data_IF_707075300511
#
_entry.id   IF_707075300511
#
_cell.length_a   1.000
_cell.length_b   1.000
_cell.length_c   1.000
_cell.angle_alpha   90.00
_cell.angle_beta   90.00
_cell.angle_gamma   90.00
#
_symmetry.space_group_name_H-M   'P 1'
#
loop_
_entity.id
_entity.type
_entity.pdbx_description
1 polymer ?
#
# COMPACT_ATOMS: atom_id res chain seq x y z
N UNK A 1 5.78 -10.80 1.11
CA UNK A 1 5.81 -9.50 0.53
C UNK A 1 4.52 -9.23 -0.32
N UNK A 2 3.85 -8.46 -0.11
CA UNK A 2 2.43 -8.50 -0.98
C UNK A 2 2.80 -8.29 -2.89
N UNK A 3 2.58 -9.20 -3.64
CA UNK A 3 2.15 -9.13 -5.16
C UNK A 3 1.67 -9.80 -5.59
N UNK A 4 0.45 -9.68 -6.79
CA UNK A 4 -0.04 -10.39 -7.61
C UNK A 4 -0.18 -11.48 -7.75
N UNK A 5 -0.92 -12.49 -7.66
CA UNK A 5 -0.40 -13.99 -8.02
C UNK A 5 -0.56 -14.34 -9.92
N UNK A 6 -1.22 -13.15 -10.31
CA UNK A 6 -1.48 -13.91 -12.01
C UNK A 6 -1.90 -12.24 -12.56
N UNK A 7 -1.10 -11.98 -12.99
CA UNK A 7 -1.23 -10.27 -14.26
C UNK A 7 -1.37 -10.99 -15.22
N UNK A 8 -2.09 -9.88 -16.50
CA UNK A 8 -2.95 -10.25 -17.48
C UNK A 8 -1.32 -9.80 -18.23
N UNK A 9 -1.08 -8.50 -18.31
CA UNK A 9 0.51 -7.93 -19.10
C UNK A 9 1.17 -7.70 -17.66
N UNK A 10 2.76 -8.34 -17.96
CA UNK A 10 3.71 -8.00 -17.16
C UNK A 10 4.22 -6.22 -17.27
N UNK A 11 3.99 -5.73 -18.24
CA UNK A 11 4.70 -4.36 -18.56
C UNK A 11 3.36 -3.24 -18.45
N UNK A 12 3.24 -2.39 -17.61
CA UNK A 12 2.02 -1.15 -17.42
C UNK A 12 2.68 0.62 -17.42
N UNK A 13 1.97 0.98 -18.47
CA UNK A 13 2.24 2.63 -18.43
C UNK A 13 1.72 2.64 -17.04
N UNK A 14 3.00 3.99 -16.85
CA UNK A 14 2.62 4.83 -15.27
C UNK A 14 1.31 5.69 -15.56
N UNK A 15 0.46 5.81 -14.06
CA UNK A 15 -0.35 6.45 -14.27
C UNK A 15 -0.24 7.42 -13.58
N UNK A 16 -0.49 8.83 -14.09
CA UNK A 16 -0.85 10.19 -13.11
C UNK A 16 -1.53 9.77 -12.01
N UNK A 17 -0.94 10.77 -10.87
CA UNK A 17 -1.34 10.61 -9.44
C UNK A 17 -1.86 11.70 -9.04
N UNK A 18 -3.30 12.45 -10.22
CA UNK A 18 -3.94 13.62 -9.83
C UNK A 18 -4.99 13.89 -9.21
N UNK A 19 -5.27 14.63 -8.27
CA UNK A 19 -6.68 14.47 -8.06
C UNK A 19 -7.18 13.48 -6.33
N UNK A 20 -8.28 13.74 -6.24
CA UNK A 20 -8.54 13.41 -4.81
C UNK A 20 -8.92 11.02 -4.69
N UNK A 21 -8.51 10.77 -4.17
CA UNK A 21 -8.82 9.61 -4.25
C UNK A 21 -10.13 8.82 -4.10
N UNK A 22 -10.47 8.02 -5.14
CA UNK A 22 -11.60 7.34 -5.30
C UNK A 22 -12.88 6.60 -4.33
N UNK A 23 -11.67 6.23 -3.17
CA UNK A 23 -12.41 5.55 -1.84
C UNK A 23 -11.22 5.07 -1.16
N UNK A 24 -11.98 4.26 -0.07
CA UNK A 24 -11.67 4.18 1.21
C UNK A 24 -10.34 5.53 1.79
N UNK A 25 -11.29 6.43 1.76
CA UNK A 25 -10.81 7.95 2.75
C UNK A 25 -12.03 7.44 4.25
N UNK A 26 -12.72 6.38 4.27
CA UNK A 26 -13.33 6.38 5.64
C UNK A 26 -12.56 5.14 6.72
N UNK A 27 -12.56 5.33 7.85
CA UNK A 27 -12.38 4.03 8.49
C UNK A 27 -13.05 3.18 8.41
N UNK A 28 -13.08 1.76 7.58
CA UNK A 28 -13.77 1.02 7.47
C UNK A 28 -14.08 -0.28 8.93
N UNK A 29 -12.85 -0.48 9.41
CA UNK A 29 -11.97 -1.12 10.54
C UNK A 29 -11.50 -1.29 11.02
N UNK A 30 -11.90 -1.44 12.00
CA UNK A 30 -10.68 -0.92 13.50
C UNK A 30 -11.41 0.55 14.22
N UNK A 31 -10.95 1.22 15.16
CA UNK A 31 -11.34 1.98 16.06
C UNK A 31 -10.57 4.04 15.40
N UNK A 32 -9.42 3.53 14.49
CA UNK A 32 -8.25 4.69 14.29
C UNK A 32 -7.42 3.87 12.68
N UNK A 33 -7.10 4.48 12.09
CA UNK A 33 -6.75 4.71 10.71
C UNK A 33 -5.77 5.64 10.45
N UNK A 34 -4.76 5.41 9.62
CA UNK A 34 -3.82 6.45 9.25
C UNK A 34 -4.12 6.97 7.58
N UNK A 35 -4.15 8.17 7.27
CA UNK A 35 -4.81 8.65 6.30
C UNK A 35 -3.66 9.36 5.83
N UNK A 36 -3.08 9.35 4.44
CA UNK A 36 -2.00 9.97 3.65
C UNK A 36 -2.64 11.50 3.55
N UNK A 37 -1.92 12.06 3.26
CA UNK A 37 -2.00 14.00 3.08
C UNK A 37 -1.64 14.28 1.79
N UNK A 38 -0.47 12.94 0.96
CA UNK A 38 -0.27 13.56 -0.33
C UNK A 38 -0.22 12.25 -1.37
N UNK A 39 -0.26 12.72 -2.66
CA UNK A 39 0.01 11.56 -3.39
C UNK A 39 1.41 11.12 -3.49
N UNK A 40 1.63 9.43 -2.85
CA UNK A 40 2.83 8.76 -3.28
C UNK A 40 2.82 8.19 -3.90
N UNK A 41 3.65 7.02 -4.57
CA UNK A 41 4.23 5.90 -4.53
C UNK A 41 4.14 4.84 -3.52
N UNK A 42 3.16 4.10 -3.40
CA UNK A 42 3.96 3.19 -2.06
C UNK A 42 4.55 1.76 -2.62
N UNK A 43 5.66 1.19 -2.12
CA UNK A 43 6.17 -0.32 -2.00
C UNK A 43 5.56 -1.40 -1.29
N UNK A 44 5.89 -2.26 -1.86
CA UNK A 44 5.65 -3.18 -0.92
C UNK A 44 6.80 -3.44 0.36
N UNK A 45 7.78 -2.93 0.40
CA UNK A 45 8.85 -3.03 1.00
C UNK A 45 8.48 -2.03 2.59
N UNK A 46 7.73 -0.73 1.78
CA UNK A 46 7.45 -0.01 2.82
C UNK A 46 6.42 -0.24 3.55
N UNK A 47 5.00 -1.18 3.41
CA UNK A 47 3.76 -1.28 3.72
C UNK A 47 4.25 -2.21 4.80
N UNK A 48 5.57 -3.30 4.28
CA UNK A 48 5.63 -4.50 5.18
C UNK A 48 6.31 -3.55 6.43
N UNK A 49 7.27 -2.81 6.34
CA UNK A 49 8.48 -2.20 7.21
C UNK A 49 7.06 -1.39 7.87
N UNK A 50 6.06 -0.65 7.93
CA UNK A 50 5.13 -0.27 8.74
C UNK A 50 4.72 -0.70 9.19
N UNK A 51 3.69 -2.17 8.55
CA UNK A 51 2.67 -3.12 9.47
C UNK A 51 3.98 -3.75 10.42
N UNK A 52 5.18 -4.40 10.14
CA UNK A 52 6.20 -5.00 11.33
C UNK A 52 6.59 -3.63 12.51
N UNK A 53 6.54 -2.08 12.01
CA UNK A 53 6.58 -1.47 13.19
C UNK A 53 5.66 -1.46 13.95
N UNK A 54 4.01 -1.16 13.78
CA UNK A 54 3.17 -1.39 14.37
C UNK A 54 2.73 -1.87 14.98
N UNK A 55 2.98 -3.50 14.17
CA UNK A 55 3.02 -4.70 15.34
C UNK A 55 4.02 -4.96 15.87
N UNK A 56 5.15 -4.75 16.28
CA UNK A 56 6.80 -4.63 17.52
C UNK A 56 5.65 -3.95 18.79
N UNK A 57 5.47 -2.71 18.23
CA UNK A 57 5.00 -1.62 19.62
C UNK A 57 4.04 -1.75 19.69
N UNK A 58 3.03 -2.20 19.19
CA UNK A 58 1.86 -2.90 20.12
C UNK A 58 1.86 -4.49 20.83
N UNK A 59 3.12 -4.70 21.18
CA UNK A 59 3.42 -6.13 21.30
C UNK A 59 3.06 -7.17 20.30
N UNK A 60 2.52 -7.05 19.31
CA UNK A 60 1.71 -7.99 18.76
C UNK A 60 0.08 -7.96 19.33
N UNK A 61 -0.36 -7.22 20.12
CA UNK A 61 -1.71 -7.36 20.57
C UNK A 61 -2.50 -6.41 19.74
N UNK A 62 -4.03 -6.69 19.93
CA UNK A 62 -4.73 -6.24 18.70
C UNK A 62 -4.65 -6.46 17.31
N UNK A 63 -5.53 -5.93 16.28
CA UNK A 63 -5.38 -6.18 15.15
C UNK A 63 -5.06 -5.06 14.26
N UNK A 64 -4.47 -5.32 13.01
CA UNK A 64 -4.21 -4.27 12.34
C UNK A 64 -4.88 -4.85 10.90
N UNK A 65 -4.97 -3.44 10.68
CA UNK A 65 -5.50 -4.24 8.70
C UNK A 65 -4.90 -3.14 7.81
N UNK A 66 -4.15 -4.04 7.20
CA UNK A 66 -3.53 -2.74 5.60
C UNK A 66 -4.89 -2.79 4.59
N UNK A 67 -5.12 -0.98 4.38
CA UNK A 67 -6.47 -1.02 3.27
C UNK A 67 -5.41 -0.81 1.91
N UNK A 68 -4.20 -1.07 1.27
CA UNK A 68 -3.48 -1.15 0.16
C UNK A 68 -3.24 -1.99 0.26
N UNK A 69 -2.91 -2.34 -1.05
CA UNK A 69 -2.76 -3.64 -2.28
C UNK A 69 -1.31 -2.85 -3.21
N UNK A 70 -0.08 -3.47 -3.45
CA UNK A 70 0.68 -2.65 -4.72
C UNK A 70 0.32 -4.02 -5.71
N UNK A 71 -0.68 -3.50 -6.40
CA UNK A 71 -0.80 -4.14 -8.11
C UNK A 71 -0.22 -4.02 -9.45
N UNK A 72 0.42 -2.85 -9.23
CA UNK A 72 0.84 -1.73 -10.22
C UNK A 72 2.72 -2.76 -10.17
N UNK A 73 3.51 -2.98 -11.70
CA UNK A 73 4.45 -2.86 -11.54
C UNK A 73 4.82 -1.96 -12.15
N UNK A 74 6.51 -1.68 -12.13
CA UNK A 74 7.30 -0.64 -12.24
C UNK A 74 8.38 -1.42 -12.64
N UNK A 75 8.79 -0.53 -14.09
CA UNK A 75 9.99 -1.33 -14.53
C UNK A 75 11.25 -0.51 -14.95
N UNK A 76 12.45 -0.55 -14.82
CA UNK A 76 13.71 0.31 -14.76
C UNK A 76 14.39 -0.71 -15.96
N UNK A 77 15.39 0.16 -16.90
CA UNK A 77 16.44 -0.08 -17.51
C UNK A 77 17.79 -0.36 -16.65
N UNK A 78 18.29 -1.89 -17.24
CA UNK A 78 19.45 -1.72 -16.43
C UNK A 78 20.58 -0.97 -16.45
N UNK A 79 21.54 -0.94 -15.01
CA UNK A 79 22.67 0.30 -15.51
C UNK A 79 23.30 0.01 -16.65
#
# INVERSE_FOLDING_TARGET
MLIPRRVKHRKQHHPKRAGKSKGGTSVAFGDFGIQALESAYVTNRQIEAARIAMTRHIKRGGKVWINIYPDRPLTKKPA
#
